data_IF_634918881492
#
_entry.id   IF_634918881492
#
_cell.length_a   1.000
_cell.length_b   1.000
_cell.length_c   1.000
_cell.angle_alpha   90.00
_cell.angle_beta   90.00
_cell.angle_gamma   90.00
#
_symmetry.space_group_name_H-M   'P 1'
#
loop_
_entity.id
_entity.type
_entity.pdbx_description
1 polymer ?
#
# COMPACT_ATOMS: atom_id res chain seq x y z
N UNK A 1 42.93 12.93 20.46
CA UNK A 1 41.66 11.81 21.08
C UNK A 1 41.02 11.12 19.74
N UNK A 2 41.24 10.02 19.53
CA UNK A 2 40.85 9.27 18.49
C UNK A 2 39.75 8.44 19.44
N UNK A 3 38.36 9.23 18.46
CA UNK A 3 37.14 8.12 18.48
C UNK A 3 37.31 7.22 17.06
N UNK A 4 37.07 6.02 16.67
CA UNK A 4 37.00 5.73 15.46
C UNK A 4 35.45 5.79 15.09
N UNK A 5 35.13 6.42 14.12
CA UNK A 5 34.28 6.59 13.31
C UNK A 5 33.75 4.98 12.21
N UNK A 6 34.08 3.96 12.86
CA UNK A 6 33.60 2.36 12.66
C UNK A 6 33.09 1.80 13.55
N UNK A 7 31.59 2.16 14.45
CA UNK A 7 30.65 1.35 14.56
C UNK A 7 29.49 1.38 14.32
N UNK A 8 28.93 2.49 13.43
CA UNK A 8 27.85 3.26 12.85
C UNK A 8 27.90 1.93 11.59
N UNK A 9 28.98 1.27 10.89
CA UNK A 9 28.60 0.34 9.83
C UNK A 9 28.38 -0.70 10.16
N UNK A 10 28.66 -1.22 11.16
CA UNK A 10 28.59 -2.61 11.46
C UNK A 10 27.10 -3.09 12.51
N UNK A 11 25.91 -1.75 12.27
CA UNK A 11 24.74 -2.35 12.60
C UNK A 11 23.96 -1.94 11.12
N UNK A 12 24.54 -1.43 9.99
CA UNK A 12 23.88 -1.37 8.74
C UNK A 12 24.32 -3.24 8.00
N UNK A 13 25.05 -3.68 8.49
CA UNK A 13 26.23 -4.74 7.89
C UNK A 13 25.82 -5.99 8.60
N UNK A 14 24.62 -5.36 9.67
CA UNK A 14 23.63 -6.90 10.50
C UNK A 14 22.73 -6.73 10.00
N UNK A 15 22.08 -5.50 9.70
CA UNK A 15 20.66 -5.35 9.33
C UNK A 15 20.52 -5.77 7.96
N UNK A 16 21.96 -5.79 7.03
CA UNK A 16 21.81 -6.11 5.96
C UNK A 16 22.11 -7.66 5.40
N UNK A 17 22.25 -8.82 6.21
CA UNK A 17 22.33 -9.91 6.10
C UNK A 17 21.31 -10.60 7.16
N UNK A 18 20.41 -9.92 7.55
CA UNK A 18 19.58 -10.24 7.93
C UNK A 18 18.03 -9.58 7.22
N UNK A 19 17.73 -10.66 6.10
CA UNK A 19 17.02 -10.31 5.06
C UNK A 19 15.49 -10.44 5.72
N UNK A 20 14.86 -9.62 6.43
CA UNK A 20 13.97 -9.17 7.33
C UNK A 20 12.70 -10.17 7.05
N UNK A 21 12.32 -11.30 7.06
CA UNK A 21 11.16 -12.16 6.81
C UNK A 21 9.61 -11.06 7.33
N UNK A 22 9.76 -10.33 8.27
CA UNK A 22 8.98 -9.66 8.68
C UNK A 22 8.45 -8.03 8.00
N UNK A 23 9.66 -7.57 7.14
CA UNK A 23 9.11 -6.63 6.05
C UNK A 23 8.20 -7.24 4.59
N UNK A 24 9.09 -8.12 4.46
CA UNK A 24 8.65 -9.18 3.80
C UNK A 24 6.76 -9.47 3.96
N UNK A 25 6.54 -10.22 5.11
CA UNK A 25 5.50 -10.23 5.75
C UNK A 25 4.12 -9.18 5.18
N UNK A 26 4.74 -7.72 6.27
CA UNK A 26 4.64 -6.65 6.68
C UNK A 26 3.43 -6.39 4.70
N UNK A 27 4.66 -6.04 3.92
CA UNK A 27 4.44 -6.04 2.36
C UNK A 27 3.32 -6.75 1.64
N UNK A 28 3.38 -8.16 1.98
CA UNK A 28 2.47 -9.16 1.41
C UNK A 28 1.15 -9.24 1.53
N UNK A 29 1.33 -8.78 3.30
CA UNK A 29 -0.42 -8.66 4.49
C UNK A 29 -0.38 -6.91 3.47
N UNK A 30 0.03 -5.96 3.11
CA UNK A 30 -0.28 -4.69 2.57
C UNK A 30 -0.79 -5.01 1.21
N UNK A 31 -0.20 -5.62 0.73
CA UNK A 31 -0.67 -6.18 -1.19
C UNK A 31 -1.64 -6.72 -1.17
N UNK A 32 -2.07 -7.68 0.01
CA UNK A 32 -3.41 -8.24 -0.50
C UNK A 32 -4.44 -7.16 0.25
N UNK A 33 -4.31 -6.76 1.17
CA UNK A 33 -5.36 -5.48 1.63
C UNK A 33 -5.65 -4.44 0.58
N UNK A 34 -4.51 -3.48 -0.06
CA UNK A 34 -4.43 -3.18 -1.07
C UNK A 34 -5.43 -3.53 -2.79
N UNK A 35 -5.11 -4.80 -2.80
CA UNK A 35 -5.62 -5.85 -4.07
C UNK A 35 -7.22 -5.94 -3.80
N UNK A 36 -7.75 -6.14 -2.25
CA UNK A 36 -9.49 -6.85 -2.00
C UNK A 36 -9.55 -4.95 -1.76
N UNK A 37 -9.07 -3.70 -1.68
CA UNK A 37 -9.40 -2.89 -2.01
C UNK A 37 -9.96 -2.23 -3.46
N UNK A 38 -8.74 -2.67 -3.90
CA UNK A 38 -8.81 -2.34 -5.78
C UNK A 38 -9.87 -3.29 -6.55
N UNK A 39 -9.87 -4.50 -6.06
CA UNK A 39 -11.02 -4.97 -6.45
C UNK A 39 -12.70 -4.77 -5.75
N UNK A 40 -12.45 -3.76 -4.94
CA UNK A 40 -13.81 -3.16 -4.42
C UNK A 40 -14.34 -1.79 -5.02
N UNK A 41 -12.91 -1.17 -5.71
CA UNK A 41 -13.24 0.25 -6.76
C UNK A 41 -13.64 -0.72 -7.89
N UNK A 42 -13.25 -1.88 -8.20
CA UNK A 42 -13.50 -2.01 -9.84
C UNK A 42 -14.81 -2.43 -9.84
N UNK A 43 -15.34 -3.09 -8.42
CA UNK A 43 -16.77 -3.79 -8.46
C UNK A 43 -17.66 -2.03 -8.51
N UNK A 44 -17.44 -0.75 -7.77
CA UNK A 44 -18.40 0.16 -7.59
C UNK A 44 -18.08 0.80 -9.23
N UNK A 45 -16.88 0.87 -9.86
CA UNK A 45 -17.02 1.38 -10.99
C UNK A 45 -17.45 0.46 -11.96
N UNK A 46 -17.56 -0.96 -12.43
CA UNK A 46 -18.53 -1.76 -12.96
C UNK A 46 -19.85 -1.54 -12.42
N UNK A 47 -20.33 -1.09 -11.15
CA UNK A 47 -21.64 -0.37 -11.16
C UNK A 47 -21.98 1.04 -11.15
N UNK A 48 -20.95 1.54 -11.70
CA UNK A 48 -21.17 3.11 -12.03
C UNK A 48 -21.26 2.92 -13.48
N UNK A 49 -20.78 2.19 -14.34
CA UNK A 49 -21.09 1.68 -15.55
C UNK A 49 -22.41 1.11 -16.08
N UNK A 50 -23.19 0.16 -15.49
CA UNK A 50 -24.25 -0.30 -15.32
C UNK A 50 -25.46 0.75 -15.27
N UNK A 51 -25.60 1.31 -14.38
CA UNK A 51 -26.37 2.48 -13.87
C UNK A 51 -26.93 3.48 -15.35
N UNK A 52 -27.88 3.18 -15.16
CA UNK A 52 -28.65 4.51 -15.97
C UNK A 52 -28.73 5.74 -15.30
N UNK A 53 -28.18 6.06 -14.30
CA UNK A 53 -28.60 7.15 -13.39
C UNK A 53 -26.99 8.10 -13.41
N UNK A 54 -26.81 9.06 -13.68
CA UNK A 54 -26.10 9.56 -14.49
C UNK A 54 -25.60 10.00 -12.69
N UNK A 55 -25.92 10.51 -11.45
CA UNK A 55 -25.97 11.05 -10.68
C UNK A 55 -25.42 9.87 -9.90
N UNK A 56 -26.34 8.81 -9.98
CA UNK A 56 -25.49 7.56 -9.39
C UNK A 56 -24.18 6.99 -9.85
N UNK A 57 -24.42 7.38 -10.89
CA UNK A 57 -23.25 6.70 -11.63
C UNK A 57 -21.91 7.60 -11.13
N UNK A 58 -21.94 8.95 -10.97
CA UNK A 58 -20.71 9.72 -10.06
C UNK A 58 -20.76 9.79 -8.89
N UNK A 59 -21.68 9.08 -7.97
CA UNK A 59 -21.44 8.84 -6.85
C UNK A 59 -20.58 7.66 -6.83
N UNK A 60 -21.02 6.61 -7.35
CA UNK A 60 -20.38 5.55 -7.43
C UNK A 60 -18.64 5.46 -7.93
N UNK A 61 -18.51 6.49 -8.33
CA UNK A 61 -17.26 6.35 -9.29
C UNK A 61 -16.08 7.41 -8.04
N UNK A 62 -16.97 8.78 -7.57
CA UNK A 62 -16.54 9.06 -6.61
C UNK A 62 -15.97 8.03 -4.98
N UNK A 63 -16.61 7.30 -5.19
CA UNK A 63 -16.73 6.07 -3.99
C UNK A 63 -15.40 5.01 -4.77
N UNK A 64 -15.70 4.62 -5.47
CA UNK A 64 -14.53 3.84 -6.37
C UNK A 64 -12.77 4.34 -6.12
N UNK A 65 -13.02 5.86 -6.58
CA UNK A 65 -12.44 6.65 -6.50
C UNK A 65 -11.30 6.83 -4.94
N UNK A 66 -12.28 6.58 -3.92
CA UNK A 66 -11.98 6.99 -2.43
C UNK A 66 -11.36 5.36 -1.56
N UNK A 67 -11.63 4.62 -2.90
CA UNK A 67 -11.32 3.24 -2.52
C UNK A 67 -10.04 2.84 -2.76
N UNK A 68 -9.95 3.14 -4.26
CA UNK A 68 -8.69 3.14 -4.98
C UNK A 68 -7.26 4.14 -4.04
N UNK A 69 -7.53 5.38 -3.85
CA UNK A 69 -7.16 5.92 -2.86
C UNK A 69 -6.44 5.26 -1.50
N UNK A 70 -7.44 4.46 -0.73
CA UNK A 70 -7.55 3.80 0.47
C UNK A 70 -5.70 2.64 0.04
N UNK A 71 -6.67 1.82 -0.67
CA UNK A 71 -5.05 1.27 -1.82
C UNK A 71 -4.10 1.34 -1.63
N UNK A 72 -3.85 2.67 -2.18
CA UNK A 72 -2.48 3.41 -2.83
C UNK A 72 -1.85 3.83 -1.40
N UNK A 73 -2.84 4.56 -0.29
CA UNK A 73 -2.19 4.69 0.64
C UNK A 73 -1.88 3.22 1.76
N UNK A 74 -2.39 2.09 1.58
CA UNK A 74 -1.84 1.10 2.45
C UNK A 74 -0.65 0.61 1.43
N UNK A 75 -0.22 0.54 0.73
CA UNK A 75 0.46 0.43 -0.44
C UNK A 75 2.12 1.21 0.01
N UNK A 76 1.36 2.76 0.00
CA UNK A 76 2.54 3.60 0.66
C UNK A 76 3.21 3.55 1.75
N UNK A 77 2.23 3.22 2.44
CA UNK A 77 2.18 2.61 3.90
C UNK A 77 3.24 2.25 4.46
N UNK A 78 3.40 0.75 3.31
CA UNK A 78 4.08 -0.48 3.49
C UNK A 78 5.49 -0.05 2.90
N UNK A 79 5.99 0.56 1.64
CA UNK A 79 6.79 0.71 1.42
C UNK A 79 7.45 1.89 1.79
N UNK A 80 7.06 3.00 2.86
CA UNK A 80 7.31 3.82 4.02
C UNK A 80 8.09 3.63 5.07
N UNK A 81 7.93 2.39 5.18
CA UNK A 81 8.92 1.55 6.38
C UNK A 81 10.36 0.84 6.10
#
# INVERSE_FOLDING_TARGET
MRIPLAAIGLLLAASACSSEPEQTSVRNDAEQIAATLEAKADNLEALADSTANADAAAMLEGAADNVETQADNVRDAAETR
#
